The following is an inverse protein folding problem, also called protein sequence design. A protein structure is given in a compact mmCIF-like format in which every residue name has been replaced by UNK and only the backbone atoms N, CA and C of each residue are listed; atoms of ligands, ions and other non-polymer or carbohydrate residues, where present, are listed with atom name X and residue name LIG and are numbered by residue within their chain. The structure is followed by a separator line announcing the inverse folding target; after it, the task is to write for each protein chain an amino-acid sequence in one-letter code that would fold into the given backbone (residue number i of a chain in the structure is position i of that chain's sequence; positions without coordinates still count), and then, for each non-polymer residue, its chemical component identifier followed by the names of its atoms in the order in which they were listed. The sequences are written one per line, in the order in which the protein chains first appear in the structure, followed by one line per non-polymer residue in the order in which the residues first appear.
data_IF_372175384499
#
_entry.id   IF_372175384499
#
_cell.length_a   1.000
_cell.length_b   1.000
_cell.length_c   1.000
_cell.angle_alpha   90.00
_cell.angle_beta   90.00
_cell.angle_gamma   90.00
#
_symmetry.space_group_name_H-M   'P 1'
#
loop_
_entity.id
_entity.type
_entity.pdbx_description
1 polymer ?
#
# COMPACT_ATOMS: atom_id res chain seq x y z
N UNK A 1 -15.06 16.37 1.53
CA UNK A 1 -16.12 16.11 2.22
C UNK A 1 -15.42 15.61 3.28
N UNK A 2 -16.05 15.05 4.17
CA UNK A 2 -15.70 15.11 5.94
C UNK A 2 -16.36 14.22 6.12
N UNK A 3 -15.61 12.69 6.80
CA UNK A 3 -15.30 11.64 7.41
C UNK A 3 -15.24 11.35 8.56
N UNK A 4 -16.03 10.28 8.95
CA UNK A 4 -15.10 10.69 10.57
C UNK A 4 -15.38 9.25 11.01
N UNK A 5 -13.67 8.30 11.30
CA UNK A 5 -13.63 7.08 11.57
C UNK A 5 -13.18 6.90 12.85
N UNK A 6 -13.40 6.00 13.55
CA UNK A 6 -12.76 5.60 14.59
C UNK A 6 -11.23 4.61 14.68
N UNK A 7 -10.29 4.65 15.54
CA UNK A 7 -8.89 3.89 15.41
C UNK A 7 -9.14 3.36 16.80
N UNK A 8 -8.17 2.74 17.00
CA UNK A 8 -7.88 2.38 18.49
C UNK A 8 -6.02 2.56 18.28
N UNK A 9 -5.68 3.63 18.99
CA UNK A 9 -4.28 3.11 19.59
C UNK A 9 -3.53 2.49 20.73
N UNK A 10 -2.82 1.94 20.60
CA UNK A 10 -2.13 1.24 21.49
C UNK A 10 -0.64 0.83 21.39
N UNK A 11 -0.08 1.11 22.93
CA UNK A 11 2.02 0.82 23.07
C UNK A 11 1.87 -0.68 22.81
N UNK A 12 2.93 -0.49 22.18
CA UNK A 12 3.48 -2.06 21.33
C UNK A 12 5.15 -1.84 21.52
N UNK A 13 5.72 -2.27 22.74
CA UNK A 13 6.80 -2.12 23.17
C UNK A 13 7.66 -0.64 22.94
N UNK A 14 8.29 -0.11 21.75
CA UNK A 14 8.61 1.08 21.61
C UNK A 14 7.59 2.29 20.84
N UNK A 15 6.66 1.28 20.22
CA UNK A 15 5.99 1.75 19.21
C UNK A 15 4.75 2.00 19.55
N UNK A 16 4.08 3.70 19.10
CA UNK A 16 2.53 3.12 18.86
C UNK A 16 1.94 2.58 17.94
N UNK A 17 0.67 2.05 18.22
CA UNK A 17 0.16 1.14 16.59
C UNK A 17 -1.15 1.49 16.88
N UNK A 18 -1.23 2.04 15.56
CA UNK A 18 -2.88 2.29 15.60
C UNK A 18 -3.05 1.94 14.24
N UNK A 19 -5.09 1.14 14.17
CA UNK A 19 -5.64 0.18 14.31
C UNK A 19 -7.13 0.65 13.98
N UNK A 20 -7.60 0.88 12.27
CA UNK A 20 -8.90 1.16 12.20
C UNK A 20 -9.62 0.31 11.91
N UNK A 21 -11.09 0.69 13.18
CA UNK A 21 -12.01 -0.10 13.14
C UNK A 21 -12.88 -0.56 11.75
N UNK A 22 -12.72 0.39 10.62
CA UNK A 22 -14.05 -0.07 9.42
C UNK A 22 -12.45 -0.18 8.32
N UNK A 23 -11.35 -0.12 8.25
CA UNK A 23 -10.41 -0.33 7.39
C UNK A 23 -9.90 -1.33 7.63
N UNK A 24 -8.92 -1.85 6.59
CA UNK A 24 -8.04 -3.05 6.81
C UNK A 24 -6.64 -1.82 6.94
N UNK A 25 -5.62 -3.20 8.12
CA UNK A 25 -4.71 -2.72 8.15
C UNK A 25 -4.24 -1.62 9.52
N UNK A 26 -2.92 -1.07 9.81
CA UNK A 26 -2.39 -1.32 10.86
C UNK A 26 -1.13 0.19 10.13
N UNK A 27 -0.45 1.17 10.99
CA UNK A 27 0.44 1.94 11.02
C UNK A 27 0.81 2.13 12.22
N UNK A 28 1.90 2.77 12.56
CA UNK A 28 2.89 2.67 13.90
C UNK A 28 3.63 4.13 13.40
N UNK A 29 3.86 4.75 15.24
CA UNK A 29 4.85 5.44 15.25
C UNK A 29 6.03 5.90 16.53
N UNK A 30 6.41 6.51 16.37
CA UNK A 30 7.96 6.10 18.08
C UNK A 30 6.67 6.86 18.97
N UNK A 31 5.91 8.08 18.50
CA UNK A 31 5.14 8.68 19.57
C UNK A 31 3.25 8.67 19.26
N UNK A 32 2.42 8.65 20.20
CA UNK A 32 0.90 8.58 19.86
C UNK A 32 1.22 10.01 19.36
N UNK A 33 1.37 11.22 18.85
CA UNK A 33 1.25 12.49 17.78
C UNK A 33 1.87 11.83 16.68
N UNK A 34 2.86 10.98 16.47
CA UNK A 34 3.31 10.79 15.07
C UNK A 34 2.15 9.81 14.69
N UNK A 35 2.18 8.38 15.17
CA UNK A 35 1.09 7.58 15.37
C UNK A 35 -0.49 8.01 14.86
N UNK A 36 -1.32 9.06 15.67
CA UNK A 36 -1.95 9.57 15.33
C UNK A 36 -1.86 10.49 13.56
N UNK A 37 -0.98 10.64 13.19
CA UNK A 37 -0.87 12.01 11.86
C UNK A 37 -0.29 10.60 10.70
N UNK A 38 -0.25 9.48 11.52
CA UNK A 38 0.03 8.31 10.60
C UNK A 38 -1.42 7.70 10.10
N UNK A 39 -1.72 7.73 10.82
CA UNK A 39 -3.20 6.91 11.31
C UNK A 39 -4.21 7.87 10.06
N UNK A 40 -4.06 9.05 10.25
CA UNK A 40 -5.45 10.40 9.91
C UNK A 40 -4.17 10.23 8.24
N UNK A 41 -2.97 9.72 7.60
CA UNK A 41 -2.68 9.67 6.43
C UNK A 41 -3.16 8.41 5.90
N UNK A 42 -2.98 7.14 6.47
CA UNK A 42 -3.44 5.93 6.17
C UNK A 42 -5.05 6.14 6.03
N UNK A 43 -6.24 6.52 6.63
CA UNK A 43 -7.49 6.74 6.04
C UNK A 43 -7.63 7.78 5.22
N UNK A 44 -6.82 8.66 4.97
CA UNK A 44 -6.71 9.37 3.55
C UNK A 44 -6.67 8.61 2.53
N UNK A 45 -5.46 7.98 2.39
CA UNK A 45 -5.44 7.21 1.12
C UNK A 45 -6.35 6.16 0.81
N UNK A 46 -6.90 5.19 2.26
CA UNK A 46 -7.38 4.70 2.07
C UNK A 46 -9.09 4.88 0.97
N UNK A 47 -9.47 6.36 1.43
CA UNK A 47 -10.34 6.93 1.51
C UNK A 47 -10.12 7.50 -0.62
N UNK A 48 -9.20 7.81 -0.49
CA UNK A 48 -9.34 8.30 -2.05
C UNK A 48 -8.50 7.60 -2.85
N UNK A 49 -7.86 6.17 -2.40
CA UNK A 49 -8.32 4.89 -2.96
C UNK A 49 -9.65 4.28 -3.72
N UNK A 50 -10.90 4.42 -2.71
CA UNK A 50 -12.21 4.23 -3.06
C UNK A 50 -12.45 4.89 -4.15
N UNK A 51 -12.81 6.07 -3.38
CA UNK A 51 -13.23 6.62 -3.98
C UNK A 51 -12.85 7.29 -5.93
N UNK A 52 -11.26 6.72 -6.03
CA UNK A 52 -10.59 7.00 -7.46
C UNK A 52 -11.09 5.38 -8.10
N UNK A 53 -11.69 4.32 -7.63
CA UNK A 53 -11.83 2.98 -7.99
C UNK A 53 -13.24 2.80 -8.05
N UNK A 54 -14.28 3.62 -7.56
CA UNK A 54 -15.73 3.89 -7.32
C UNK A 54 -16.06 2.64 -6.23
N UNK A 55 -15.16 2.29 -5.67
CA UNK A 55 -15.64 1.49 -4.64
C UNK A 55 -16.26 1.48 -3.43
N UNK A 56 -17.30 1.08 -2.66
CA UNK A 56 -18.22 1.50 -1.59
C UNK A 56 -17.07 2.07 -0.38
N UNK A 57 -17.18 3.09 0.48
CA UNK A 57 -16.34 3.45 1.97
C UNK A 57 -17.74 2.41 2.70
N UNK A 58 -16.57 2.20 3.84
CA UNK A 58 -17.23 1.62 4.84
C UNK A 58 -18.31 2.71 5.53
N UNK A 59 -19.44 2.11 6.47
CA UNK A 59 -19.94 2.85 6.99
C UNK A 59 -19.29 3.45 8.15
N UNK A 60 -18.94 4.61 8.84
CA UNK A 60 -18.27 4.44 10.22
C UNK A 60 -19.22 4.14 11.26
N UNK A 61 -18.60 2.86 12.08
CA UNK A 61 -18.74 2.45 13.22
C UNK A 61 -18.21 3.82 14.35
N UNK A 62 -19.39 3.71 15.22
CA UNK A 62 -19.07 4.69 16.25
C UNK A 62 -19.16 4.00 17.88
N UNK A 63 -18.03 4.47 18.93
CA UNK A 63 -18.23 3.76 20.12
C UNK A 63 -18.14 2.57 20.31
N UNK A 64 -16.86 2.45 19.47
CA UNK A 64 -15.76 1.22 19.48
C UNK A 64 -15.87 1.05 20.88
N UNK A 65 -15.55 -0.46 21.50
CA UNK A 65 -14.74 -0.73 22.47
C UNK A 65 -13.13 -1.34 22.17
N UNK A 66 -12.43 -1.04 22.92
CA UNK A 66 -10.58 -1.25 22.70
C UNK A 66 -10.94 -2.92 22.66
N UNK A 67 -10.01 -3.14 21.45
CA UNK A 67 -9.95 -4.91 21.23
C UNK A 67 -7.78 -4.98 21.89
N UNK A 68 -7.75 -4.21 21.85
CA UNK A 68 -6.01 -4.36 22.28
C UNK A 68 -5.36 -3.27 23.47
N UNK A 69 -6.29 -3.25 24.13
CA UNK A 69 -6.48 -2.30 25.47
C UNK A 69 -5.75 -1.05 25.37
N UNK A 70 -6.29 -0.61 23.94
CA UNK A 70 -5.75 0.96 23.92
C UNK A 70 -6.94 1.86 24.29
N UNK A 71 -6.50 3.25 23.37
CA UNK A 71 -7.63 4.15 23.61
C UNK A 71 -8.00 4.18 22.14
N UNK A 72 -9.76 4.87 22.49
CA UNK A 72 -9.85 5.06 21.35
C UNK A 72 -10.24 6.60 20.48
N UNK A 73 -9.66 6.83 19.54
CA UNK A 73 -9.78 7.83 19.12
C UNK A 73 -10.58 8.29 17.98
N UNK A 74 -11.24 9.36 17.75
CA UNK A 74 -12.23 10.03 16.67
C UNK A 74 -11.55 10.71 15.73
N UNK A 75 -11.30 10.10 14.01
CA UNK A 75 -10.22 11.27 12.87
C UNK A 75 -11.11 11.63 12.38
N UNK A 76 -11.78 13.17 12.24
CA UNK A 76 -12.03 13.51 11.53
C UNK A 76 -11.33 13.88 9.70
N UNK A 77 -11.70 13.51 8.56
CA UNK A 77 -10.85 13.26 7.55
C UNK A 77 -11.05 13.74 6.26
N UNK A 78 -10.66 15.30 6.41
CA UNK A 78 -11.23 16.34 5.26
C UNK A 78 -10.78 15.60 3.52
N UNK A 79 -11.63 14.88 2.66
CA UNK A 79 -10.84 14.59 1.77
C UNK A 79 -11.75 14.26 0.95
N UNK A 80 -11.48 13.83 -0.50
CA UNK A 80 -12.46 14.19 -1.50
C UNK A 80 -11.92 13.98 -2.79
N UNK A 81 -12.24 12.95 -4.13
CA UNK A 81 -11.72 13.09 -5.20
C UNK A 81 -10.79 14.01 -6.20
N UNK A 82 -11.71 15.00 -6.08
CA UNK A 82 -11.37 16.84 -6.25
C UNK A 82 -10.17 16.92 -5.48
N UNK A 83 -10.09 16.54 -4.25
CA UNK A 83 -8.54 17.01 -3.74
C UNK A 83 -7.25 15.78 -4.20
N UNK A 84 -7.57 14.96 -4.45
CA UNK A 84 -6.48 13.80 -5.03
C UNK A 84 -5.66 14.63 -5.89
N UNK A 85 -3.97 14.86 -5.45
CA UNK A 85 -2.99 15.43 -6.49
C UNK A 85 -3.03 14.63 -7.47
N UNK A 86 -3.18 15.26 -8.61
CA UNK A 86 -3.20 14.86 -9.95
C UNK A 86 -2.61 15.36 -11.24
N UNK A 87 -2.31 15.14 -12.22
CA UNK A 87 -1.58 15.33 -13.34
C UNK A 87 -1.92 15.13 -14.71
N UNK A 88 -2.36 15.81 -15.84
CA UNK A 88 -2.73 15.24 -16.94
C UNK A 88 -1.04 14.41 -17.27
N UNK A 89 -1.78 13.30 -18.53
CA UNK A 89 -0.56 12.39 -18.98
C UNK A 89 0.48 12.85 -19.97
N UNK A 90 0.03 14.36 -20.67
CA UNK A 90 1.39 15.00 -21.11
C UNK A 90 2.00 15.54 -19.82
N UNK A 91 1.65 15.90 -18.68
CA UNK A 91 2.54 17.02 -17.41
C UNK A 91 3.12 14.72 -16.89
N UNK A 92 2.63 14.24 -17.16
CA UNK A 92 3.80 12.98 -16.77
C UNK A 92 4.62 12.19 -17.48
N UNK A 93 3.99 12.80 -18.38
CA UNK A 93 5.49 12.66 -19.72
C UNK A 93 6.44 13.98 -19.05
N UNK A 94 6.04 14.91 -19.05
CA UNK A 94 7.31 15.99 -19.07
C UNK A 94 8.04 15.35 -17.71
N UNK A 95 7.37 15.36 -16.25
CA UNK A 95 7.98 15.33 -15.33
C UNK A 95 9.00 14.05 -15.01
N UNK A 96 8.50 12.58 -16.08
CA UNK A 96 9.12 11.73 -15.82
C UNK A 96 10.39 11.69 -16.93
N UNK A 97 10.66 12.69 -17.98
CA UNK A 97 11.26 12.67 -19.13
C UNK A 97 11.34 11.97 -20.06
N UNK A 98 10.14 11.25 -20.50
CA UNK A 98 9.06 10.48 -21.22
C UNK A 98 8.71 10.56 -22.13
N UNK A 99 8.38 9.85 -23.23
CA UNK A 99 7.01 10.10 -24.22
C UNK A 99 5.81 10.06 -23.70
N UNK A 100 4.89 10.60 -24.28
CA UNK A 100 3.12 10.18 -23.91
C UNK A 100 2.91 8.42 -24.17
N UNK A 101 3.46 8.57 -25.04
CA UNK A 101 2.95 6.74 -25.76
C UNK A 101 3.69 6.04 -24.18
N UNK A 102 4.75 5.88 -24.18
CA UNK A 102 5.34 5.61 -22.57
C UNK A 102 4.84 5.80 -21.52
N UNK A 103 3.84 6.65 -21.12
CA UNK A 103 3.04 7.25 -19.95
C UNK A 103 1.60 6.02 -20.12
N UNK A 104 1.00 5.98 -21.75
CA UNK A 104 -0.03 5.12 -21.36
C UNK A 104 0.29 3.33 -21.42
N UNK A 105 1.71 3.29 -21.99
CA UNK A 105 1.77 1.55 -21.31
C UNK A 105 2.21 1.73 -20.01
N UNK A 106 3.07 2.30 -19.49
CA UNK A 106 2.65 2.60 -17.87
C UNK A 106 1.73 2.51 -16.97
N UNK A 107 0.75 3.33 -17.50
CA UNK A 107 -0.51 3.10 -16.86
C UNK A 107 -1.41 1.77 -16.98
N UNK A 108 -1.48 1.38 -18.80
CA UNK A 108 -1.61 -0.18 -18.88
C UNK A 108 -1.29 -1.12 -17.87
N UNK A 109 0.05 -1.08 -17.71
CA UNK A 109 0.80 -1.73 -16.77
C UNK A 109 0.71 -1.77 -15.17
N UNK A 110 -0.41 -0.91 -14.81
CA UNK A 110 -0.29 -0.53 -13.55
C UNK A 110 0.74 0.33 -12.68
N UNK A 111 1.47 0.62 -13.47
CA UNK A 111 2.98 1.08 -12.88
C UNK A 111 2.67 2.98 -12.57
N UNK A 112 1.51 3.11 -13.62
CA UNK A 112 1.08 4.70 -12.76
C UNK A 112 -0.14 4.36 -12.58
N UNK A 113 -1.11 5.17 -11.79
CA UNK A 113 -2.21 4.83 -11.22
C UNK A 113 -3.18 6.06 -11.72
N UNK A 114 -4.13 5.74 -12.84
CA UNK A 114 -5.05 7.05 -12.77
C UNK A 114 -6.51 6.96 -12.46
N UNK A 115 -7.39 8.20 -12.68
CA UNK A 115 -8.74 8.03 -12.33
C UNK A 115 -8.88 9.04 -13.09
N UNK A 116 -10.53 9.09 -13.06
CA UNK A 116 -11.55 10.02 -13.79
C UNK A 116 -12.06 11.12 -12.87
N UNK A 117 -11.52 12.26 -12.70
CA UNK A 117 -12.10 13.61 -12.85
C UNK A 117 -12.94 14.05 -13.40
N UNK A 118 -14.41 15.03 -13.14
CA UNK A 118 -15.29 15.75 -14.53
C UNK A 118 -14.84 15.22 -15.57
N UNK A 119 -15.03 14.02 -16.37
CA UNK A 119 -15.12 13.67 -17.54
C UNK A 119 -13.41 13.27 -17.96
N UNK A 120 -12.33 13.64 -17.41
CA UNK A 120 -11.23 13.81 -17.98
C UNK A 120 -10.34 12.58 -17.32
N UNK A 121 -9.58 12.11 -17.75
CA UNK A 121 -8.69 11.13 -16.99
C UNK A 121 -7.03 11.83 -16.71
N UNK A 122 -6.82 11.60 -15.37
CA UNK A 122 -5.44 12.25 -15.01
C UNK A 122 -5.03 10.94 -14.13
N UNK A 123 -3.65 11.11 -14.32
CA UNK A 123 -2.39 10.43 -13.43
C UNK A 123 -2.38 10.88 -11.80
N UNK A 124 -2.53 10.07 -10.84
CA UNK A 124 -2.10 10.37 -9.51
C UNK A 124 -0.36 10.41 -9.80
N UNK A 125 -0.78 12.21 -8.74
CA UNK A 125 0.90 12.55 -8.70
C UNK A 125 1.52 11.76 -7.55
N UNK A 126 1.13 10.98 -6.93
CA UNK A 126 2.18 10.33 -5.90
C UNK A 126 2.69 9.22 -6.81
N UNK A 127 1.91 8.37 -7.76
CA UNK A 127 2.01 7.45 -8.67
C UNK A 127 3.48 7.44 -9.11
N UNK A 128 3.12 9.03 -9.74
CA UNK A 128 4.66 9.38 -10.66
C UNK A 128 5.66 10.32 -9.92
N UNK A 129 5.78 10.40 -8.68
CA UNK A 129 6.73 10.85 -8.06
C UNK A 129 7.38 9.14 -7.40
N UNK A 130 6.23 8.49 -7.34
CA UNK A 130 7.41 7.43 -6.47
C UNK A 130 7.98 6.21 -7.89
N UNK A 131 7.29 6.63 -9.20
CA UNK A 131 8.38 6.25 -10.67
C UNK A 131 9.34 7.16 -10.87
N UNK A 132 9.54 8.32 -10.22
CA UNK A 132 10.39 9.16 -10.21
C UNK A 132 11.83 8.56 -9.90
N UNK A 133 11.54 8.71 -8.21
CA UNK A 133 12.13 7.86 -7.41
C UNK A 133 12.77 6.55 -7.68
N UNK A 134 12.02 5.47 -8.15
CA UNK A 134 12.14 4.49 -8.42
C UNK A 134 13.42 4.48 -9.79
N UNK A 135 13.22 5.27 -10.81
CA UNK A 135 14.22 5.62 -12.29
C UNK A 135 15.04 6.27 -11.42
N UNK A 136 15.69 7.19 -10.23
CA UNK A 136 16.66 8.17 -9.71
C UNK A 136 17.28 6.96 -9.61
N UNK A 137 16.90 6.26 -8.41
CA UNK A 137 17.36 5.03 -7.79
C UNK A 137 17.70 3.51 -8.61
N UNK A 138 16.57 3.11 -9.49
CA UNK A 138 16.98 1.73 -9.61
C UNK A 138 17.84 1.94 -11.37
N UNK A 139 18.31 3.05 -11.71
CA UNK A 139 19.29 3.22 -12.89
C UNK A 139 20.93 2.72 -12.68
N UNK A 140 21.04 2.51 -11.62
CA UNK A 140 22.30 1.31 -10.82
C UNK A 140 22.26 0.04 -11.57
N UNK A 141 21.02 -0.53 -11.54
CA UNK A 141 20.86 -1.84 -11.43
C UNK A 141 20.27 -3.00 -12.64
N UNK A 142 19.90 -2.22 -13.44
CA UNK A 142 18.91 -2.82 -14.96
C UNK A 142 19.54 -2.50 -16.05
N UNK A 143 20.42 -3.60 -16.57
CA UNK A 143 20.66 -3.54 -17.65
C UNK A 143 20.06 -3.12 -18.95
N UNK A 144 20.53 -2.30 -19.55
CA UNK A 144 20.09 -1.37 -21.01
C UNK A 144 19.05 -2.70 -21.80
N UNK A 145 18.04 -2.30 -22.15
CA UNK A 145 17.23 -2.98 -23.38
C UNK A 145 18.32 -3.76 -24.24
N UNK A 146 19.36 -3.08 -24.73
CA UNK A 146 20.41 -3.24 -25.35
C UNK A 146 21.23 -4.57 -24.75
N UNK A 147 21.04 -4.88 -23.59
CA UNK A 147 22.13 -5.59 -22.83
C UNK A 147 21.26 -7.25 -22.93
N UNK A 148 20.03 -6.64 -22.39
CA UNK A 148 18.76 -7.91 -22.56
C UNK A 148 18.80 -8.37 -23.78
N UNK A 149 18.99 -7.91 -24.93
CA UNK A 149 18.99 -8.28 -26.12
C UNK A 149 20.02 -9.07 -26.86
N UNK A 150 20.94 -8.37 -26.18
CA UNK A 150 22.78 -9.32 -26.35
C UNK A 150 22.94 -10.23 -25.50
N UNK A 151 21.90 -10.69 -24.63
CA UNK A 151 22.11 -12.06 -23.67
C UNK A 151 21.06 -13.08 -24.23
N UNK A 152 19.94 -12.36 -24.74
CA UNK A 152 18.73 -13.39 -25.24
C UNK A 152 19.39 -13.65 -26.43
N UNK A 153 20.44 -13.00 -27.45
CA UNK A 153 20.86 -13.36 -29.07
C UNK A 153 21.92 -14.09 -28.42
N UNK A 154 22.55 -14.13 -27.55
CA UNK A 154 23.70 -15.19 -27.42
C UNK A 154 23.24 -16.61 -26.59
N UNK A 155 21.63 -16.83 -26.20
CA UNK A 155 21.45 -18.24 -25.11
C UNK A 155 20.47 -19.07 -26.56
N UNK A 156 20.73 -18.66 -28.02
CA UNK A 156 20.18 -19.63 -29.08
C UNK A 156 21.52 -20.70 -30.11
N UNK A 157 22.44 -20.35 -29.08
CA UNK A 157 23.59 -21.11 -29.95
C UNK A 157 24.39 -22.01 -28.74
N UNK A 158 23.95 -22.68 -27.74
CA UNK A 158 24.30 -23.98 -27.34
C UNK A 158 22.98 -25.00 -27.05
N UNK A 159 22.76 -26.05 -28.14
CA UNK A 159 22.12 -26.91 -27.75
C UNK A 159 23.13 -27.98 -27.26
N UNK A 160 22.02 -28.69 -26.57
CA UNK A 160 21.78 -30.16 -26.14
C UNK A 160 22.49 -30.40 -25.00
N UNK A 161 21.59 -31.26 -23.87
CA UNK A 161 20.96 -31.95 -23.06
C UNK A 161 20.65 -32.04 -21.88
N UNK A 162 19.77 -33.07 -21.54
CA UNK A 162 18.83 -32.53 -20.06
C UNK A 162 19.11 -32.79 -18.58
N UNK A 163 18.10 -33.06 -17.97
CA UNK A 163 18.33 -33.27 -16.49
C UNK A 163 19.07 -33.20 -15.48
N UNK A 164 17.94 -32.28 -14.81
CA UNK A 164 17.40 -32.63 -13.17
C UNK A 164 16.98 -31.48 -12.89
N UNK A 165 15.82 -32.13 -12.22
CA UNK A 165 14.81 -30.70 -11.18
C UNK A 165 15.66 -30.40 -9.79
N UNK A 166 16.07 -28.93 -10.10
CA UNK A 166 15.95 -28.23 -9.18
C UNK A 166 14.88 -27.51 -8.43
N UNK A 167 13.99 -27.48 -7.62
CA UNK A 167 12.82 -27.40 -7.07
C UNK A 167 13.15 -26.10 -6.45
N UNK A 168 12.97 -24.54 -6.66
CA UNK A 168 13.00 -23.34 -6.10
C UNK A 168 11.60 -23.24 -5.39
N UNK A 169 11.42 -23.65 -4.50
CA UNK A 169 10.32 -23.01 -3.72
C UNK A 169 10.62 -22.23 -3.02
N UNK A 170 10.93 -21.06 -2.73
CA UNK A 170 11.23 -20.09 -1.76
C UNK A 170 9.65 -18.92 -1.88
N UNK A 171 8.98 -19.24 -1.41
CA UNK A 171 8.10 -18.46 -0.92
C UNK A 171 8.20 -18.22 0.18
N UNK A 172 8.58 -17.03 0.54
CA UNK A 172 8.64 -16.63 2.00
C UNK A 172 7.29 -16.46 2.26
N UNK A 173 7.23 -17.51 3.16
CA UNK A 173 5.55 -17.49 4.47
C UNK A 173 5.87 -16.81 5.30
N UNK A 174 5.09 -15.58 5.56
CA UNK A 174 5.38 -15.06 6.69
C UNK A 174 4.56 -15.60 7.77
N UNK A 175 5.22 -16.09 8.55
CA UNK A 175 4.81 -17.03 9.81
C UNK A 175 4.90 -15.78 11.08
N UNK A 176 3.63 -15.78 11.43
CA UNK A 176 3.47 -15.16 13.08
C UNK A 176 3.87 -15.80 13.89
N UNK A 177 4.88 -15.15 14.44
CA UNK A 177 5.66 -15.27 15.72
C UNK A 177 4.31 -16.12 16.84
N UNK A 178 4.60 -17.47 16.84
CA UNK A 178 3.53 -18.33 17.91
C UNK A 178 4.10 -18.50 19.22
N UNK A 179 4.53 -17.15 19.81
CA UNK A 179 4.79 -17.21 21.75
C UNK A 179 3.91 -16.62 22.45
N UNK A 180 3.23 -15.84 21.68
CA UNK A 180 1.76 -15.55 22.95
C UNK A 180 0.56 -15.85 23.41
N UNK A 181 0.12 -17.24 22.91
CA UNK A 181 -0.70 -17.89 22.98
C UNK A 181 -0.84 -19.20 23.99
N UNK A 182 -0.76 -18.44 25.23
CA UNK A 182 -1.18 -19.65 26.41
C UNK A 182 -2.01 -18.99 27.11
N UNK A 183 -3.75 -18.80 26.71
CA UNK A 183 -4.79 -18.65 27.01
C UNK A 183 -4.88 -19.95 28.26
N UNK A 184 -4.54 -19.88 29.40
CA UNK A 184 -4.85 -20.92 30.64
C UNK A 184 -6.73 -20.57 30.49
N UNK A 185 -7.70 -21.62 29.92
CA UNK A 185 -8.71 -21.81 30.58
C UNK A 185 -8.85 -22.15 31.51
N UNK A 186 -9.35 -21.01 32.66
CA UNK A 186 -9.83 -21.12 34.21
C UNK A 186 -11.09 -22.32 33.76
N UNK A 187 -11.61 -23.40 34.41
CA UNK A 187 -12.86 -24.10 34.18
C UNK A 187 -13.37 -23.26 35.45
N UNK A 188 -14.41 -22.65 35.43
CA UNK A 188 -15.14 -22.48 37.13
C UNK A 188 -15.99 -23.30 37.07
N UNK A 189 -15.67 -24.06 38.40
CA UNK A 189 -16.13 -24.92 39.06
C UNK A 189 -17.06 -24.31 39.82
N UNK A 190 -18.26 -24.85 40.07
CA UNK A 190 -19.38 -24.71 41.08
C UNK A 190 -18.81 -24.45 42.58
N UNK A 191 -19.57 -23.98 42.87
CA UNK A 191 -19.97 -23.36 44.38
C UNK A 191 -21.28 -23.38 44.62
N UNK A 192 -21.82 -24.21 44.95
CA UNK A 192 -23.06 -24.70 45.90
C UNK A 192 -23.29 -23.67 46.99
#
# INVERSE_FOLDING_TARGET
MLYLYEIEVFKDDDYYIAVPFDFEGATEGFSKQECLEMAADLLTSEIQHRLMHRDNLPEPTIDNSPQYEGEIYSLAIETGIGTIPRMLKSEAARTLGISQGRVTQLVKSGKLETFSYQGREYVTKASVDARKEYNDFGSQDEPSEKEQNLVQSKSYSLHEKPSEQLEYSNVLQFEPNKKHAQIQTYEARELM
#
